data_IF_988351251453
#
_entry.id   IF_988351251453
#
_cell.length_a   1.000
_cell.length_b   1.000
_cell.length_c   1.000
_cell.angle_alpha   90.00
_cell.angle_beta   90.00
_cell.angle_gamma   90.00
#
_symmetry.space_group_name_H-M   'P 1'
#
loop_
_entity.id
_entity.type
_entity.pdbx_description
1 polymer ?
#
# COMPACT_ATOMS: atom_id res chain seq x y z
N UNK A 1 1.41 6.28 -2.64
CA UNK A 1 0.54 6.41 -4.34
C UNK A 1 0.00 4.93 -3.49
N UNK A 2 -1.60 4.85 -3.78
CA UNK A 2 -2.52 3.88 -3.22
C UNK A 2 -2.49 2.93 -4.23
N UNK A 3 -2.87 1.37 -4.24
CA UNK A 3 -1.83 0.62 -5.73
C UNK A 3 -2.33 -1.15 -4.84
N UNK A 4 -3.63 -1.43 -5.69
CA UNK A 4 -4.28 -2.33 -5.83
C UNK A 4 -3.82 -4.00 -6.63
N UNK A 5 -2.53 -3.68 -7.08
CA UNK A 5 -1.86 -4.48 -8.18
C UNK A 5 -0.16 -4.81 -7.42
N UNK A 6 0.09 -5.94 -7.31
CA UNK A 6 1.84 -6.14 -7.19
C UNK A 6 2.64 -5.51 -8.13
N UNK A 7 2.39 -5.65 -9.34
CA UNK A 7 3.01 -4.97 -10.18
C UNK A 7 3.43 -3.45 -10.10
N UNK A 8 1.92 -2.50 -9.94
CA UNK A 8 1.82 -1.30 -9.43
C UNK A 8 2.95 -0.78 -8.21
N UNK A 9 2.58 -1.66 -6.94
CA UNK A 9 3.19 -1.59 -5.82
C UNK A 9 4.62 -1.78 -5.95
N UNK A 10 5.14 -2.38 -7.02
CA UNK A 10 6.74 -2.66 -7.26
C UNK A 10 6.98 -1.39 -8.08
N UNK A 11 6.28 -1.24 -8.83
CA UNK A 11 6.81 0.52 -9.62
C UNK A 11 6.45 1.21 -8.37
N UNK A 12 5.69 1.27 -8.05
CA UNK A 12 5.81 3.06 -6.65
C UNK A 12 6.85 2.99 -5.94
N UNK A 13 6.93 1.71 -5.52
CA UNK A 13 8.45 1.43 -4.45
C UNK A 13 9.97 1.38 -5.43
N UNK A 14 10.13 1.10 -6.78
CA UNK A 14 11.17 1.69 -7.31
C UNK A 14 11.22 2.96 -7.40
N UNK A 15 10.19 3.44 -7.74
CA UNK A 15 10.05 5.24 -8.13
C UNK A 15 10.33 5.85 -6.67
N UNK A 16 11.04 5.11 -5.69
CA UNK A 16 11.21 5.90 -3.73
C UNK A 16 9.73 6.22 -3.59
N UNK A 17 8.31 5.83 -4.02
CA UNK A 17 7.15 6.41 -3.53
C UNK A 17 7.07 5.58 -2.34
N UNK A 18 6.37 6.36 -1.18
CA UNK A 18 5.64 5.46 -0.08
C UNK A 18 4.53 4.71 -0.52
N UNK A 19 4.35 3.12 -0.77
CA UNK A 19 3.05 2.92 -1.45
C UNK A 19 2.19 2.46 -0.42
N UNK A 20 0.81 2.41 -0.07
CA UNK A 20 -0.09 1.88 0.62
C UNK A 20 -1.24 1.08 -0.54
N UNK A 21 -0.75 -0.55 -0.25
CA UNK A 21 -1.62 -1.44 -1.25
C UNK A 21 -2.44 -1.61 -0.03
N UNK A 22 -3.78 -1.79 -1.14
CA UNK A 22 -4.93 -2.27 -0.65
C UNK A 22 -4.94 -3.29 -1.65
N UNK A 23 -5.30 -4.26 -1.74
CA UNK A 23 -5.36 -5.16 -3.15
C UNK A 23 -7.28 -5.79 -2.88
N UNK A 24 -7.50 -5.88 -4.33
CA UNK A 24 -9.17 -6.36 -4.92
C UNK A 24 -9.01 -7.64 -4.41
N UNK A 25 -10.04 -8.37 -3.67
CA UNK A 25 -10.54 -9.67 -3.57
C UNK A 25 -10.54 -10.25 -4.93
N UNK A 26 -9.14 -11.53 -5.14
CA UNK A 26 -9.88 -12.55 -6.23
C UNK A 26 -7.99 -11.88 -6.89
N UNK A 27 -7.33 -11.00 -6.47
CA UNK A 27 -6.25 -10.26 -7.52
C UNK A 27 -5.11 -10.25 -6.23
N UNK A 28 -4.32 -11.15 -5.05
CA UNK A 28 -4.26 -10.84 -4.10
C UNK A 28 -2.20 -10.87 -4.76
N UNK A 29 -1.41 -9.75 -4.31
CA UNK A 29 -0.74 -9.91 -4.77
C UNK A 29 0.54 -11.13 -3.64
N UNK A 30 1.46 -11.71 -4.64
CA UNK A 30 2.52 -11.97 -3.61
C UNK A 30 3.09 -11.41 -2.28
N UNK A 31 3.57 -12.19 -1.43
CA UNK A 31 3.43 -11.68 0.01
C UNK A 31 5.13 -10.88 -0.45
N UNK A 32 6.18 -11.52 -1.19
CA UNK A 32 6.88 -10.48 -1.00
C UNK A 32 6.93 -9.03 -1.85
N UNK A 33 5.57 -8.77 -2.97
CA UNK A 33 4.90 -7.81 -3.69
C UNK A 33 4.16 -6.84 -2.63
N UNK A 34 3.44 -7.71 -1.59
CA UNK A 34 3.43 -6.90 -0.58
C UNK A 34 4.40 -6.53 0.79
N UNK A 35 5.32 -7.23 0.63
CA UNK A 35 5.77 -6.45 1.72
C UNK A 35 6.84 -5.18 1.42
N UNK A 36 6.76 -5.06 -0.17
CA UNK A 36 7.57 -3.61 -0.74
C UNK A 36 6.42 -2.21 -0.07
N UNK A 37 5.82 -3.07 0.14
CA UNK A 37 4.11 -1.89 0.42
C UNK A 37 4.76 -0.53 1.71
N UNK A 38 4.55 -0.04 1.79
CA UNK A 38 4.97 1.06 3.45
C UNK A 38 3.80 0.80 4.50
N UNK A 39 2.56 0.64 4.12
CA UNK A 39 1.27 0.04 4.37
C UNK A 39 0.60 -0.96 3.96
N UNK A 40 0.26 -1.56 4.64
CA UNK A 40 -0.93 -2.96 3.99
C UNK A 40 -2.21 -2.15 4.57
N UNK A 41 -3.24 -2.45 3.54
CA UNK A 41 -4.71 -2.53 4.35
C UNK A 41 -5.53 -3.40 3.34
N UNK A 42 -6.30 -4.52 4.35
CA UNK A 42 -7.40 -5.35 3.41
C UNK A 42 -8.32 -4.80 2.61
N UNK A 43 -8.87 -3.14 3.05
CA UNK A 43 -9.69 -2.77 2.39
C UNK A 43 -9.37 -1.41 2.32
N UNK A 44 -10.29 -0.25 1.38
CA UNK A 44 -10.55 1.01 1.39
C UNK A 44 -10.83 1.69 2.49
N UNK A 45 -11.79 0.81 3.41
CA UNK A 45 -12.32 1.16 4.41
C UNK A 45 -11.71 1.50 5.64
N UNK A 46 -10.43 0.69 5.60
CA UNK A 46 -9.43 1.31 6.71
C UNK A 46 -8.57 2.08 6.65
N UNK A 47 -8.85 3.02 5.19
CA UNK A 47 -7.91 3.71 4.84
C UNK A 47 -8.00 4.72 6.03
N UNK A 48 -7.89 5.11 6.66
CA UNK A 48 -7.92 6.45 7.25
C UNK A 48 -7.07 7.78 7.73
N UNK A 49 -7.15 9.11 8.19
CA UNK A 49 -6.32 9.85 7.92
C UNK A 49 -5.29 10.33 9.60
N UNK A 50 -5.90 9.37 10.21
CA UNK A 50 -5.58 9.28 11.49
C UNK A 50 -4.17 8.35 11.67
N UNK A 51 -4.52 7.14 11.29
CA UNK A 51 -3.25 6.39 10.78
C UNK A 51 -2.66 6.36 9.93
N UNK A 52 -2.65 7.12 8.53
CA UNK A 52 -1.80 7.75 7.85
C UNK A 52 -0.73 9.09 8.32
N UNK A 53 -1.46 9.36 8.86
CA UNK A 53 -0.26 10.53 10.18
C UNK A 53 0.46 9.50 10.49
N UNK A 54 -0.30 8.90 11.46
CA UNK A 54 0.87 7.87 12.41
C UNK A 54 2.01 7.44 11.44
N UNK A 55 1.99 5.99 11.02
CA UNK A 55 2.83 5.27 9.57
C UNK A 55 3.67 6.49 8.67
N UNK A 56 3.24 7.62 8.40
CA UNK A 56 4.03 8.41 7.42
C UNK A 56 4.55 9.43 8.24
N UNK A 57 4.54 9.75 9.43
CA UNK A 57 5.08 11.01 10.14
C UNK A 57 4.45 12.12 9.64
N UNK A 58 3.00 12.36 9.33
CA UNK A 58 2.59 13.78 8.99
C UNK A 58 2.08 14.73 10.07
N UNK A 59 2.44 15.80 10.14
CA UNK A 59 1.89 16.71 10.62
C UNK A 59 0.48 17.18 10.78
#
# INVERSE_FOLDING_TARGET
MIEDSGNGIEAGHKAGMKVIAIPRPGLIPSNDQLSLATLYLPSILALNVTRLRQEFNLS
#
